data_IF_766062769944
#
_entry.id   IF_766062769944
#
_cell.length_a   1.000
_cell.length_b   1.000
_cell.length_c   1.000
_cell.angle_alpha   90.00
_cell.angle_beta   90.00
_cell.angle_gamma   90.00
#
_symmetry.space_group_name_H-M   'P 1'
#
loop_
_entity.id
_entity.type
_entity.pdbx_description
1 polymer ?
#
# COMPACT_ATOMS: atom_id res chain seq x y z
N UNK A 1 15.14 -35.20 -38.84
CA UNK A 1 13.71 -34.72 -38.60
C UNK A 1 13.60 -33.99 -37.27
N UNK A 2 13.04 -32.08 -37.53
CA UNK A 2 13.53 -31.94 -36.19
C UNK A 2 11.44 -31.44 -35.84
N UNK A 3 11.23 -32.08 -34.65
CA UNK A 3 10.07 -31.81 -33.69
C UNK A 3 10.28 -30.87 -32.83
N UNK A 4 10.30 -29.74 -33.16
CA UNK A 4 9.93 -28.39 -32.06
C UNK A 4 8.73 -28.24 -31.47
N UNK A 5 8.61 -29.37 -29.95
CA UNK A 5 7.86 -28.90 -29.04
C UNK A 5 7.50 -27.56 -28.73
N UNK A 6 6.94 -26.84 -29.18
CA UNK A 6 6.49 -25.65 -28.72
C UNK A 6 5.60 -26.18 -27.46
N UNK A 7 6.28 -25.40 -26.21
CA UNK A 7 5.79 -25.45 -24.63
C UNK A 7 5.31 -24.06 -24.77
N UNK A 8 4.17 -24.14 -24.82
CA UNK A 8 3.14 -22.47 -24.15
C UNK A 8 2.99 -22.69 -22.74
N UNK A 9 3.91 -21.53 -22.13
CA UNK A 9 4.10 -21.35 -20.83
C UNK A 9 2.84 -20.41 -20.64
N UNK A 10 2.11 -21.41 -20.04
CA UNK A 10 0.67 -20.35 -19.42
C UNK A 10 1.42 -19.57 -18.34
N UNK A 11 1.89 -18.19 -18.27
CA UNK A 11 2.71 -17.41 -17.08
C UNK A 11 1.65 -17.00 -16.48
N UNK A 12 1.32 -17.90 -15.20
CA UNK A 12 0.45 -17.56 -13.94
C UNK A 12 0.71 -16.31 -13.54
N UNK A 13 0.25 -14.97 -13.64
CA UNK A 13 0.49 -13.73 -13.31
C UNK A 13 -0.24 -13.84 -11.99
N UNK A 14 0.54 -14.40 -11.28
CA UNK A 14 0.34 -14.17 -9.65
C UNK A 14 0.42 -13.16 -9.84
N UNK A 15 -0.41 -11.32 -9.93
CA UNK A 15 0.08 -9.88 -9.45
C UNK A 15 0.65 -9.89 -8.17
N UNK A 16 1.87 -10.16 -7.67
CA UNK A 16 2.43 -9.84 -7.04
C UNK A 16 2.55 -8.65 -6.12
N UNK A 17 1.54 -8.37 -5.33
CA UNK A 17 1.60 -7.09 -4.39
C UNK A 17 3.00 -6.65 -4.46
N UNK A 18 3.46 -5.25 -4.84
CA UNK A 18 4.66 -4.75 -4.86
C UNK A 18 5.44 -4.77 -4.17
N UNK A 19 4.35 -4.61 -2.41
CA UNK A 19 4.84 -4.55 -1.30
C UNK A 19 3.44 -4.61 -0.22
N UNK A 20 3.54 -5.15 0.75
CA UNK A 20 2.64 -4.86 2.40
C UNK A 20 2.93 -3.56 2.52
N UNK A 21 1.93 -2.96 2.87
CA UNK A 21 2.07 -1.36 3.05
C UNK A 21 1.07 -0.94 4.57
N UNK A 22 1.84 -0.50 5.48
CA UNK A 22 0.42 -0.09 6.69
C UNK A 22 0.62 1.59 6.40
N UNK A 23 -1.17 2.34 6.97
CA UNK A 23 -1.75 3.41 6.70
C UNK A 23 -1.55 3.79 8.28
N UNK A 24 -1.87 4.92 8.73
CA UNK A 24 -1.78 5.30 9.96
C UNK A 24 -1.94 6.61 10.15
N UNK A 25 -2.56 7.37 11.64
CA UNK A 25 -1.58 8.65 11.77
C UNK A 25 -0.57 9.03 12.40
N UNK A 26 -0.16 10.31 11.86
CA UNK A 26 0.90 10.69 13.00
C UNK A 26 0.42 11.13 14.08
N UNK A 27 1.53 12.22 14.86
CA UNK A 27 1.00 13.21 16.30
C UNK A 27 0.28 14.22 15.53
N UNK A 28 0.40 14.50 14.67
CA UNK A 28 -0.63 15.82 14.01
C UNK A 28 -1.79 15.43 13.37
N UNK A 29 -2.10 14.04 13.15
CA UNK A 29 -3.29 13.50 13.06
C UNK A 29 -3.08 13.57 11.55
N UNK A 30 -1.85 13.60 10.50
CA UNK A 30 -1.99 13.83 9.11
C UNK A 30 -1.55 12.02 9.22
N UNK A 31 -2.11 11.68 7.50
CA UNK A 31 -2.51 10.52 6.89
C UNK A 31 -0.61 10.39 6.83
N UNK A 32 -0.42 9.09 7.11
CA UNK A 32 1.01 8.51 6.76
C UNK A 32 1.03 7.18 6.55
N UNK A 33 2.13 6.78 6.14
CA UNK A 33 2.25 5.29 5.40
C UNK A 33 3.35 4.09 5.05
N UNK A 34 4.05 3.82 5.48
CA UNK A 34 5.09 2.79 5.13
C UNK A 34 4.84 1.54 4.99
N UNK A 35 5.93 1.18 4.95
CA UNK A 35 6.32 -0.69 4.30
C UNK A 35 6.02 -1.05 5.54
N UNK A 36 4.97 -1.95 5.61
CA UNK A 36 5.20 -3.55 6.56
C UNK A 36 6.57 -3.89 7.03
N UNK A 37 6.90 -4.30 8.08
CA UNK A 37 8.68 -4.98 8.71
C UNK A 37 9.44 -3.51 8.66
N UNK A 38 9.46 -2.60 7.88
CA UNK A 38 10.17 -0.96 8.51
C UNK A 38 9.50 -0.34 9.50
N UNK A 39 10.61 0.66 9.87
CA UNK A 39 9.99 1.34 10.79
C UNK A 39 9.07 2.30 10.95
N UNK A 40 7.73 2.22 11.60
CA UNK A 40 6.92 3.42 11.27
C UNK A 40 7.56 4.80 11.56
N UNK A 41 8.50 4.82 12.62
CA UNK A 41 9.45 6.02 12.28
C UNK A 41 10.08 6.93 11.11
N UNK A 42 10.18 6.16 10.30
CA UNK A 42 10.26 6.54 8.41
C UNK A 42 9.28 6.82 8.09
N UNK A 43 8.22 7.12 8.01
CA UNK A 43 6.90 7.15 7.52
C UNK A 43 7.00 8.31 6.60
N UNK A 44 6.14 7.93 5.27
CA UNK A 44 5.69 8.98 3.75
C UNK A 44 4.83 9.53 4.52
N UNK A 45 4.64 11.20 4.68
CA UNK A 45 3.52 11.92 4.02
C UNK A 45 2.36 11.61 3.03
N UNK A 46 1.18 10.96 3.43
CA UNK A 46 0.21 10.82 2.66
C UNK A 46 -0.86 11.97 2.27
N UNK A 47 -1.43 13.11 3.09
CA UNK A 47 -2.04 13.56 3.29
C UNK A 47 -2.47 14.90 4.73
N UNK A 48 -3.01 15.92 4.39
CA UNK A 48 -3.16 16.25 6.08
C UNK A 48 -4.33 15.58 6.74
N UNK A 49 -4.29 15.93 8.24
CA UNK A 49 -5.43 15.08 8.75
C UNK A 49 -7.01 15.51 8.33
N UNK A 50 -7.57 16.61 7.52
CA UNK A 50 -8.35 17.26 7.40
C UNK A 50 -9.40 16.70 6.04
N UNK A 51 -8.20 15.92 5.35
CA UNK A 51 -8.86 15.69 4.11
C UNK A 51 -8.65 14.25 3.48
N UNK A 52 -8.80 13.54 2.52
CA UNK A 52 -9.14 12.48 1.79
C UNK A 52 -8.03 11.72 1.72
N UNK A 53 -7.11 10.77 1.46
CA UNK A 53 -5.91 10.67 1.13
C UNK A 53 -5.99 10.03 0.45
N UNK A 54 -7.32 9.59 -0.46
CA UNK A 54 -7.59 8.70 -1.49
C UNK A 54 -7.44 9.54 -2.65
N UNK A 55 -6.98 8.82 -4.18
CA UNK A 55 -6.27 9.50 -5.13
C UNK A 55 -5.33 10.00 -5.02
N UNK A 56 -4.12 10.36 -3.83
CA UNK A 56 -3.19 11.16 -3.42
C UNK A 56 -1.98 10.30 -3.82
N UNK A 57 -1.05 10.14 -4.52
CA UNK A 57 0.01 9.61 -5.13
C UNK A 57 1.24 9.68 -3.76
N UNK A 58 1.75 8.53 -3.82
CA UNK A 58 2.81 8.87 -2.41
C UNK A 58 3.91 7.81 -2.46
N UNK A 59 5.31 7.89 -2.67
CA UNK A 59 5.91 7.15 -3.02
C UNK A 59 6.75 6.91 -1.68
N UNK A 60 7.06 5.51 -1.39
CA UNK A 60 7.84 4.91 -0.26
C UNK A 60 8.90 4.78 -0.14
N UNK A 61 9.58 4.35 1.03
CA UNK A 61 10.87 3.99 0.72
C UNK A 61 11.48 2.86 -0.21
N UNK A 62 10.70 2.39 -0.57
CA UNK A 62 10.98 1.19 -1.50
C UNK A 62 11.26 1.33 -2.74
N UNK A 63 11.11 2.89 -3.26
CA UNK A 63 10.95 3.88 -4.38
C UNK A 63 10.05 3.55 -5.60
N UNK A 64 8.60 2.83 -4.72
CA UNK A 64 7.77 2.98 -5.45
C UNK A 64 6.76 3.68 -5.19
N UNK A 65 5.83 4.11 -6.20
CA UNK A 65 4.35 5.09 -5.73
C UNK A 65 3.45 4.13 -5.59
N UNK A 66 2.61 4.85 -4.40
CA UNK A 66 1.04 3.75 -4.71
C UNK A 66 0.06 4.98 -4.23
N UNK A 67 -1.27 4.72 -4.68
CA UNK A 67 -2.53 5.50 -3.74
C UNK A 67 -3.14 4.62 -3.28
N UNK A 68 -4.13 5.48 -2.47
CA UNK A 68 -5.41 4.58 -1.89
C UNK A 68 -7.00 4.59 -2.80
N UNK A 69 -7.29 3.88 -2.46
CA UNK A 69 -9.15 3.84 -3.32
C UNK A 69 -9.71 3.33 -1.89
N UNK A 70 -10.97 3.72 -2.38
CA UNK A 70 -12.48 3.38 -1.26
C UNK A 70 -11.93 4.06 0.64
N UNK A 71 -11.71 5.19 0.71
CA UNK A 71 -11.43 6.33 1.47
C UNK A 71 -13.19 6.47 1.81
N UNK A 72 -13.85 6.07 2.71
CA UNK A 72 -15.05 6.66 2.87
C UNK A 72 -16.21 5.75 3.00
N UNK A 73 -15.71 4.43 2.13
CA UNK A 73 -16.42 3.12 1.97
C UNK A 73 -16.21 1.70 2.57
N UNK A 74 -16.92 0.78 2.05
CA UNK A 74 -17.25 -0.35 3.07
C UNK A 74 -15.28 -0.79 3.25
N UNK A 75 -14.97 -0.66 2.51
CA UNK A 75 -13.12 -0.91 2.58
C UNK A 75 -12.27 -0.31 1.54
N UNK A 76 -11.04 0.05 2.36
CA UNK A 76 -9.87 0.36 1.84
C UNK A 76 -9.22 -0.41 0.95
N UNK A 77 -8.43 0.02 -0.25
CA UNK A 77 -7.64 -0.74 -0.92
C UNK A 77 -6.22 0.00 -1.59
N UNK A 78 -5.18 -0.66 -2.16
CA UNK A 78 -4.09 -0.20 -2.25
C UNK A 78 -3.94 -0.36 -3.52
N UNK A 79 -3.27 1.02 -4.18
CA UNK A 79 -2.95 0.94 -5.62
C UNK A 79 -1.55 1.00 -6.30
N UNK A 80 -0.68 0.08 -7.33
CA UNK A 80 0.64 0.96 -7.81
C UNK A 80 0.03 2.15 -8.46
N UNK A 81 1.31 2.75 -8.90
CA UNK A 81 1.13 3.87 -9.57
C UNK A 81 0.17 3.84 -10.89
N UNK A 82 0.34 2.31 -11.59
CA UNK A 82 -0.26 2.24 -13.12
C UNK A 82 -1.24 2.34 -12.81
N UNK A 83 -2.02 2.20 -11.65
CA UNK A 83 -3.20 1.56 -11.47
C UNK A 83 -3.55 0.35 -11.51
N UNK A 84 -2.51 -0.96 -11.97
CA UNK A 84 -3.01 -2.13 -10.99
C UNK A 84 -3.16 -2.02 -9.66
N UNK A 85 -3.74 -3.00 -8.85
CA UNK A 85 -4.15 -3.52 -7.94
C UNK A 85 -3.11 -3.83 -7.44
N UNK A 86 -2.92 -4.14 -6.10
CA UNK A 86 -1.82 -4.05 -5.32
C UNK A 86 -2.36 -5.24 -4.40
N UNK A 87 -3.13 -4.29 -2.73
CA UNK A 87 -3.78 -4.95 -1.81
C UNK A 87 -5.07 -4.50 -1.11
N UNK A 88 -6.27 -5.65 -0.65
CA UNK A 88 -7.03 -4.97 0.32
C UNK A 88 -6.19 -4.78 1.35
N UNK A 89 -6.66 -3.49 2.53
CA UNK A 89 -6.56 -3.34 3.32
C UNK A 89 -7.67 -3.71 4.61
N UNK A 90 -6.70 -4.28 5.36
CA UNK A 90 -7.31 -4.67 6.50
C UNK A 90 -7.62 -3.62 8.10
N UNK A 91 -8.34 -3.18 8.79
CA UNK A 91 -8.28 -2.32 9.59
C UNK A 91 -7.40 -2.78 10.87
N UNK A 92 -6.91 -2.42 11.33
CA UNK A 92 -5.73 -2.67 12.32
C UNK A 92 -5.04 -1.67 13.50
N UNK A 93 -6.00 -1.45 14.45
CA UNK A 93 -5.86 -0.14 15.28
C UNK A 93 -4.65 -0.34 16.38
N UNK A 94 -3.36 0.23 16.65
CA UNK A 94 -2.44 -0.30 17.31
C UNK A 94 -1.41 1.33 17.28
N UNK A 95 -1.15 1.19 18.51
CA UNK A 95 -0.31 2.45 18.59
C UNK A 95 0.94 1.87 18.63
N UNK A 96 1.80 3.02 17.94
CA UNK A 96 3.09 2.35 17.57
C UNK A 96 4.14 3.53 18.16
N UNK A 97 5.64 3.33 17.97
CA UNK A 97 6.61 4.38 18.41
C UNK A 97 6.62 5.82 17.36
N UNK A 98 7.03 6.55 17.84
CA UNK A 98 7.23 7.64 17.06
C UNK A 98 5.89 8.39 16.89
N UNK A 99 5.09 8.16 17.64
CA UNK A 99 3.56 8.84 17.91
C UNK A 99 2.87 8.40 17.14
N UNK A 100 3.34 7.48 15.95
CA UNK A 100 2.31 7.06 14.83
C UNK A 100 1.17 5.49 15.51
N UNK A 101 0.16 5.97 15.04
CA UNK A 101 -0.81 4.84 15.07
C UNK A 101 -1.46 4.38 14.13
N UNK A 102 -1.48 3.07 14.00
CA UNK A 102 -1.53 2.09 12.71
C UNK A 102 -3.57 2.05 12.43
N UNK A 103 -3.80 2.39 11.73
CA UNK A 103 -5.43 2.41 11.18
C UNK A 103 -6.01 0.88 10.33
N UNK A 104 -4.76 0.69 9.01
CA UNK A 104 -5.12 0.01 8.34
C UNK A 104 -3.43 -0.58 7.53
N UNK A 105 -3.90 -2.22 7.51
CA UNK A 105 -2.53 -2.92 7.35
C UNK A 105 -2.66 -3.48 5.60
N UNK A 106 -1.96 -3.37 4.50
CA UNK A 106 -2.71 -3.86 3.20
C UNK A 106 -1.97 -5.00 2.86
N UNK A 107 -2.18 -6.06 2.46
CA UNK A 107 -1.43 -7.51 2.38
C UNK A 107 -2.27 -8.21 1.47
#
# INVERSE_FOLDING_TARGET
MYAAKIATSLGLFLGLATATVNIGKDSAGDTVAWISGQSECQNVFVGPSDQNPCGTRFTLNNGFTYFLSGCGGAGLSLFNNDNSFNSNCQFSLQNLQCGVQEQWSCF
#
